data_IF_459674294819
#
_entry.id   IF_459674294819
#
_cell.length_a   1.000
_cell.length_b   1.000
_cell.length_c   1.000
_cell.angle_alpha   90.00
_cell.angle_beta   90.00
_cell.angle_gamma   90.00
#
_symmetry.space_group_name_H-M   'P 1'
#
loop_
_entity.id
_entity.type
_entity.pdbx_description
1 polymer ?
#
# COMPACT_ATOMS: atom_id res chain seq x y z
N UNK A 1 17.45 -12.51 12.70
CA UNK A 1 17.14 -11.23 12.46
C UNK A 1 17.82 -10.07 12.06
N UNK A 2 18.66 -9.19 11.57
CA UNK A 2 19.23 -8.80 11.51
C UNK A 2 19.39 -8.48 9.32
N UNK A 3 20.02 -9.67 9.60
CA UNK A 3 20.17 -9.57 7.70
C UNK A 3 18.93 -9.22 6.85
N UNK A 4 17.22 -9.69 7.45
CA UNK A 4 16.23 -9.58 6.29
C UNK A 4 15.61 -7.89 6.45
N UNK A 5 16.10 -7.17 7.77
CA UNK A 5 15.71 -5.46 7.29
C UNK A 5 16.01 -4.60 6.02
N UNK A 6 17.23 -5.45 5.66
CA UNK A 6 17.50 -4.43 4.42
C UNK A 6 16.58 -4.89 3.49
N UNK A 7 16.37 -6.00 3.54
CA UNK A 7 15.20 -6.64 2.24
C UNK A 7 13.75 -5.72 2.61
N UNK A 8 13.62 -5.17 3.59
CA UNK A 8 12.20 -4.90 3.42
C UNK A 8 11.90 -2.95 3.35
N UNK A 9 13.71 -2.38 3.63
CA UNK A 9 14.00 -1.43 3.58
C UNK A 9 14.49 -1.03 2.14
N UNK A 10 14.95 -2.16 1.14
CA UNK A 10 15.50 -2.02 -0.31
C UNK A 10 14.57 -1.92 -0.76
N UNK A 11 12.90 -2.68 -0.53
CA UNK A 11 11.75 -2.67 -1.17
C UNK A 11 10.93 -1.42 -0.93
N UNK A 12 10.73 -0.64 0.04
CA UNK A 12 10.65 0.47 0.57
C UNK A 12 10.88 1.02 -0.49
N UNK A 13 12.57 1.08 -0.73
CA UNK A 13 13.05 2.33 -1.80
C UNK A 13 12.69 2.17 -2.85
N UNK A 14 12.47 0.94 -3.53
CA UNK A 14 12.34 0.88 -4.81
C UNK A 14 10.72 0.92 -5.26
N UNK A 15 9.88 0.85 -4.09
CA UNK A 15 8.44 1.28 -4.27
C UNK A 15 8.24 2.93 -4.41
N UNK A 16 9.27 3.29 -3.52
CA UNK A 16 9.34 4.43 -3.57
C UNK A 16 9.74 5.55 -4.47
N UNK A 17 10.65 4.86 -5.42
CA UNK A 17 11.44 5.11 -6.51
C UNK A 17 10.42 5.08 -7.75
N UNK A 18 9.79 3.45 -7.39
CA UNK A 18 8.83 3.52 -8.94
C UNK A 18 7.59 4.02 -9.09
N UNK A 19 7.04 4.48 -7.65
CA UNK A 19 5.46 4.82 -7.22
C UNK A 19 5.47 5.89 -8.39
N UNK A 20 6.33 6.91 -8.75
CA UNK A 20 6.03 7.71 -9.65
C UNK A 20 5.32 7.79 -11.08
N UNK A 21 5.95 6.02 -11.29
CA UNK A 21 5.58 5.78 -12.79
C UNK A 21 4.03 4.60 -12.42
N UNK A 22 3.42 4.37 -11.08
CA UNK A 22 2.42 3.85 -10.91
C UNK A 22 1.21 3.79 -11.88
N UNK A 23 1.08 2.61 -12.46
CA UNK A 23 -0.26 2.94 -13.77
C UNK A 23 0.19 3.77 -14.64
N UNK A 24 1.32 3.75 -15.11
CA UNK A 24 1.82 3.91 -16.38
C UNK A 24 1.79 3.25 -17.32
N UNK A 25 1.35 2.50 -18.06
CA UNK A 25 1.06 0.84 -18.50
C UNK A 25 1.20 1.38 -20.34
N UNK A 26 1.53 2.53 -20.62
CA UNK A 26 1.55 2.52 -21.89
C UNK A 26 2.87 2.85 -22.08
N UNK A 27 3.67 1.86 -22.97
CA UNK A 27 5.44 1.52 -22.76
C UNK A 27 6.24 2.37 -23.71
N UNK A 28 5.30 3.25 -24.58
CA UNK A 28 6.08 4.48 -25.19
C UNK A 28 5.63 5.99 -24.29
N UNK A 29 5.35 6.14 -23.32
CA UNK A 29 5.16 7.23 -22.20
C UNK A 29 6.78 6.85 -21.59
N UNK A 30 6.23 5.24 -20.89
CA UNK A 30 7.23 4.79 -20.21
C UNK A 30 8.63 5.17 -20.50
N UNK A 31 8.78 4.80 -21.47
CA UNK A 31 10.05 4.65 -22.44
C UNK A 31 10.69 6.41 -22.47
N UNK A 32 9.69 7.33 -22.50
CA UNK A 32 10.07 9.24 -22.29
C UNK A 32 10.40 9.10 -21.22
N UNK A 33 9.44 9.00 -20.28
CA UNK A 33 9.65 9.20 -18.90
C UNK A 33 11.01 8.97 -18.38
N UNK A 34 11.72 7.71 -18.52
CA UNK A 34 12.65 6.95 -18.01
C UNK A 34 13.90 7.43 -18.88
N UNK A 35 13.81 8.08 -20.03
CA UNK A 35 14.76 8.60 -21.10
C UNK A 35 15.92 8.90 -20.51
N UNK A 36 17.03 8.71 -20.55
CA UNK A 36 18.61 9.32 -19.71
C UNK A 36 18.52 8.69 -18.92
N UNK A 37 17.67 8.20 -17.93
CA UNK A 37 18.01 7.65 -16.53
C UNK A 37 19.00 6.17 -16.48
N UNK A 38 20.05 6.21 -16.49
CA UNK A 38 21.01 4.79 -16.01
C UNK A 38 21.09 4.15 -14.89
N UNK A 39 20.59 4.88 -13.53
CA UNK A 39 20.45 4.79 -12.45
C UNK A 39 18.71 4.95 -11.88
N UNK A 40 18.71 3.82 -10.59
CA UNK A 40 17.21 3.75 -10.17
C UNK A 40 17.35 5.08 -9.00
N UNK A 41 17.42 6.09 -9.63
CA UNK A 41 16.98 7.23 -9.15
C UNK A 41 15.71 7.77 -9.01
N UNK A 42 15.23 8.48 -8.10
CA UNK A 42 14.02 8.56 -7.94
C UNK A 42 13.23 10.30 -9.37
N UNK A 43 12.68 10.13 -9.95
CA UNK A 43 12.09 10.79 -10.50
C UNK A 43 11.28 12.40 -10.10
N UNK A 44 11.81 13.17 -10.64
CA UNK A 44 11.40 14.40 -9.70
C UNK A 44 9.90 14.89 -9.79
N UNK A 45 8.93 14.57 -10.83
CA UNK A 45 7.76 14.63 -11.24
C UNK A 45 7.11 13.38 -11.45
N UNK A 46 6.06 13.62 -10.56
CA UNK A 46 5.01 12.33 -10.39
C UNK A 46 4.17 12.13 -11.73
N UNK A 47 3.85 11.30 -12.65
CA UNK A 47 3.38 11.01 -13.83
C UNK A 47 2.28 10.17 -13.09
N UNK A 48 1.94 9.41 -12.40
CA UNK A 48 0.90 8.89 -11.99
C UNK A 48 -0.27 9.58 -12.66
N UNK A 49 -1.26 8.54 -12.44
CA UNK A 49 -2.52 9.61 -12.84
C UNK A 49 -3.56 9.47 -12.12
N UNK A 50 -3.26 9.02 -11.13
CA UNK A 50 -4.31 8.77 -10.03
C UNK A 50 -3.88 9.11 -8.60
N UNK A 51 -2.22 9.75 -8.79
CA UNK A 51 -1.94 10.06 -7.35
C UNK A 51 -1.14 11.68 -7.55
N UNK A 52 -1.13 12.22 -6.46
CA UNK A 52 -0.08 13.65 -6.73
C UNK A 52 0.10 13.73 -5.33
N UNK A 53 1.23 12.99 -4.74
CA UNK A 53 1.72 12.70 -3.93
C UNK A 53 3.55 13.03 -4.04
N UNK A 54 4.37 13.61 -3.25
CA UNK A 54 5.31 13.99 -3.26
C UNK A 54 6.26 12.80 -3.77
N UNK A 55 7.82 12.91 -4.59
CA UNK A 55 8.69 11.62 -4.79
C UNK A 55 9.15 11.41 -3.68
N UNK A 56 9.26 10.61 -3.39
CA UNK A 56 10.23 9.65 -2.26
C UNK A 56 9.07 9.41 -1.08
N UNK A 57 7.81 9.53 -1.38
CA UNK A 57 6.62 9.01 -0.56
C UNK A 57 6.38 7.48 -1.44
N UNK A 58 6.16 6.55 -0.69
CA UNK A 58 5.84 5.15 -0.43
C UNK A 58 4.50 5.30 -1.46
N UNK A 59 4.01 4.17 -2.38
CA UNK A 59 2.68 2.98 -2.44
C UNK A 59 1.68 3.11 -1.36
N UNK A 60 0.59 2.72 -1.49
CA UNK A 60 -0.41 1.69 -1.01
C UNK A 60 0.19 0.51 -0.49
N UNK A 61 0.57 0.31 -1.74
CA UNK A 61 1.01 -1.77 -1.36
C UNK A 61 2.49 -1.66 -0.44
N UNK A 62 3.59 -0.77 -0.68
CA UNK A 62 4.34 -0.90 0.76
C UNK A 62 3.76 -0.05 1.86
N UNK A 63 2.72 0.64 1.81
CA UNK A 63 2.14 1.71 3.35
C UNK A 63 1.54 0.56 3.95
N UNK A 64 0.80 -0.69 3.53
CA UNK A 64 0.22 -1.86 4.31
C UNK A 64 1.76 -2.93 4.64
N UNK A 65 2.15 -2.76 3.73
CA UNK A 65 3.64 -3.37 4.57
C UNK A 65 4.26 -2.70 5.48
N UNK A 66 4.43 -1.85 5.40
CA UNK A 66 4.83 -1.25 6.85
C UNK A 66 3.91 -1.35 8.14
N UNK A 67 2.39 -1.09 7.84
CA UNK A 67 1.95 -1.47 8.55
C UNK A 67 2.05 -3.01 9.28
N UNK A 68 1.92 -3.66 8.64
CA UNK A 68 2.28 -5.33 9.01
C UNK A 68 3.73 -5.27 10.23
N UNK A 69 4.88 -4.49 9.46
CA UNK A 69 6.12 -4.44 10.07
C UNK A 69 6.39 -3.78 11.73
N UNK A 70 5.09 -2.80 11.96
CA UNK A 70 4.95 -1.89 12.81
C UNK A 70 4.30 -2.42 13.61
N UNK A 71 3.48 -3.62 13.32
CA UNK A 71 2.52 -4.78 14.30
C UNK A 71 3.38 -5.83 14.15
N UNK A 72 4.26 -6.06 13.95
CA UNK A 72 5.28 -7.23 14.54
C UNK A 72 6.66 -6.56 15.63
N UNK A 73 6.85 -5.18 15.57
CA UNK A 73 7.73 -4.32 16.11
C UNK A 73 6.81 -3.89 17.53
N UNK A 74 5.38 -4.06 17.53
CA UNK A 74 4.96 -4.01 19.15
C UNK A 74 4.74 -5.73 19.66
N UNK A 75 5.55 -6.65 19.25
CA UNK A 75 5.63 -7.94 19.86
C UNK A 75 4.66 -9.14 18.98
N UNK A 76 4.96 -10.27 19.29
CA UNK A 76 4.64 -11.58 18.52
C UNK A 76 3.26 -12.23 19.35
N UNK A 77 2.57 -11.47 20.03
CA UNK A 77 1.41 -11.80 20.67
C UNK A 77 0.09 -11.50 19.74
N UNK A 78 -0.97 -12.16 19.96
CA UNK A 78 -2.32 -11.18 19.01
C UNK A 78 -1.97 -10.28 17.75
N UNK A 79 -0.45 -11.26 16.91
CA UNK A 79 -0.51 -10.60 15.57
C UNK A 79 -1.92 -10.14 14.90
N UNK A 80 -2.58 -11.03 15.02
CA UNK A 80 -3.92 -11.04 13.79
C UNK A 80 -4.74 -9.66 14.81
N UNK A 81 -5.10 -9.46 15.51
CA UNK A 81 -5.70 -8.93 16.58
C UNK A 81 -4.99 -7.04 16.19
N UNK A 82 -3.84 -6.72 16.77
CA UNK A 82 -3.00 -5.62 16.61
C UNK A 82 -2.98 -5.72 15.22
N UNK A 83 -2.49 -6.20 13.88
CA UNK A 83 -2.47 -6.03 12.92
C UNK A 83 -4.13 -5.31 11.79
N UNK A 84 -5.18 -6.41 12.55
CA UNK A 84 -6.36 -5.50 12.67
C UNK A 84 -6.77 -3.98 13.12
N UNK A 85 -6.75 -3.71 14.16
CA UNK A 85 -6.30 -2.57 14.96
C UNK A 85 -5.59 -1.40 13.82
N UNK A 86 -4.17 -1.82 13.28
CA UNK A 86 -3.39 -0.91 13.12
C UNK A 86 -3.76 -1.00 11.48
N UNK A 87 -4.50 -1.75 10.89
CA UNK A 87 -5.34 -1.27 9.46
C UNK A 87 -6.12 -0.09 9.59
N UNK A 88 -7.25 -0.84 10.78
CA UNK A 88 -8.10 0.73 11.02
C UNK A 88 -7.51 2.05 11.70
N UNK A 89 -6.64 2.04 11.79
CA UNK A 89 -5.92 3.24 12.61
C UNK A 89 -5.56 4.02 11.42
N UNK A 90 -4.48 3.00 10.48
CA UNK A 90 -3.80 3.69 9.50
C UNK A 90 -4.72 4.42 8.21
N UNK A 91 -6.11 3.04 7.62
CA UNK A 91 -6.87 3.06 6.69
C UNK A 91 -7.99 3.57 7.30
N UNK A 92 -8.55 3.12 8.42
CA UNK A 92 -9.78 3.34 8.27
C UNK A 92 -10.30 4.79 8.47
N UNK A 93 -11.46 4.71 8.92
CA UNK A 93 -12.25 6.45 8.93
C UNK A 93 -11.82 7.39 10.02
N UNK A 94 -11.45 8.44 9.63
CA UNK A 94 -10.37 9.24 9.82
C UNK A 94 -9.05 9.42 8.91
N UNK A 95 -8.39 8.32 8.66
CA UNK A 95 -7.55 8.64 7.96
C UNK A 95 -7.45 9.07 6.86
N UNK A 96 -6.43 9.47 6.56
CA UNK A 96 -5.96 10.50 4.98
C UNK A 96 -6.61 9.51 4.08
N UNK A 97 -6.63 8.25 3.93
CA UNK A 97 -6.87 7.61 3.18
C UNK A 97 -8.29 7.27 3.07
N UNK A 98 -9.09 6.99 4.02
CA UNK A 98 -10.41 7.47 3.96
C UNK A 98 -10.93 8.71 3.79
N UNK A 99 -10.23 9.77 4.17
CA UNK A 99 -10.79 11.04 3.75
C UNK A 99 -10.85 11.24 1.97
N UNK A 100 -9.60 10.98 1.38
CA UNK A 100 -9.45 10.38 -0.01
C UNK A 100 -10.39 9.92 -0.75
N UNK A 101 -10.79 8.96 -0.10
CA UNK A 101 -11.98 7.64 -0.25
C UNK A 101 -13.36 8.51 -0.54
N UNK A 102 -13.64 9.64 0.76
CA UNK A 102 -14.37 9.89 0.55
C UNK A 102 -14.67 11.34 -0.58
N UNK A 103 -13.63 12.12 -0.95
CA UNK A 103 -13.45 12.70 -1.79
C UNK A 103 -13.62 12.21 -3.17
N UNK A 104 -12.97 11.06 -3.85
CA UNK A 104 -13.13 10.44 -4.94
C UNK A 104 -14.51 9.92 -4.96
N UNK A 105 -15.47 9.71 -4.32
CA UNK A 105 -16.44 9.00 -4.68
C UNK A 105 -17.63 10.30 -4.81
N UNK A 106 -17.02 11.61 -4.26
CA UNK A 106 -17.60 12.88 -4.72
C UNK A 106 -17.39 13.52 -6.11
N UNK A 107 -16.20 13.38 -6.70
CA UNK A 107 -15.91 13.52 -8.11
C UNK A 107 -15.79 12.08 -8.82
N UNK A 108 -16.20 11.49 -8.22
CA UNK A 108 -16.67 10.30 -9.70
C UNK A 108 -16.82 10.32 -10.73
N UNK A 109 -18.51 11.25 -11.31
CA UNK A 109 -19.15 12.03 -12.07
C UNK A 109 -18.17 12.51 -12.74
N UNK A 110 -17.55 13.19 -12.34
CA UNK A 110 -16.40 14.45 -12.92
C UNK A 110 -15.78 14.09 -13.87
N UNK A 111 -15.54 14.11 -15.48
CA UNK A 111 -14.22 14.01 -16.13
C UNK A 111 -12.84 14.71 -16.26
N UNK A 112 -12.02 14.15 -15.71
CA UNK A 112 -10.50 13.88 -15.19
C UNK A 112 -10.98 14.16 -13.81
N UNK A 113 -11.37 13.52 -12.95
CA UNK A 113 -11.56 13.84 -11.86
C UNK A 113 -10.71 13.53 -10.85
N UNK A 114 -9.91 12.71 -11.51
CA UNK A 114 -8.30 11.96 -11.17
C UNK A 114 -7.31 13.04 -10.37
N UNK A 115 -7.40 13.87 -11.15
CA UNK A 115 -6.69 15.37 -10.77
C UNK A 115 -7.02 16.14 -9.81
N UNK A 116 -8.14 15.83 -9.44
CA UNK A 116 -9.08 16.66 -8.14
C UNK A 116 -8.50 16.87 -6.95
N UNK A 117 -8.47 14.73 -6.75
CA UNK A 117 -8.06 14.07 -5.49
C UNK A 117 -6.76 14.00 -5.55
N UNK A 118 -6.04 14.89 -4.61
CA UNK A 118 -4.48 14.48 -4.54
C UNK A 118 -4.63 13.55 -2.66
N UNK A 119 -3.24 13.08 -2.87
CA UNK A 119 -2.60 12.57 -1.89
C UNK A 119 -2.75 10.89 -1.78
N UNK A 120 -3.22 10.06 -1.18
CA UNK A 120 -2.51 8.67 -1.26
C UNK A 120 -3.84 8.23 -1.43
N UNK A 121 -3.96 7.19 -2.34
CA UNK A 121 -4.97 6.18 -2.64
C UNK A 121 -4.69 4.57 -1.99
N UNK A 122 -6.54 4.19 -1.62
CA UNK A 122 -6.89 3.14 -1.07
C UNK A 122 -6.91 2.34 -1.67
N UNK A 123 -6.44 1.02 -1.73
CA UNK A 123 -6.70 -0.11 -2.26
C UNK A 123 -8.22 -1.11 -2.11
N UNK A 124 -8.73 -1.93 -2.98
CA UNK A 124 -9.89 -2.37 -2.95
C UNK A 124 -10.30 -3.28 -1.40
N UNK A 125 -8.65 -4.14 -1.90
CA UNK A 125 -8.51 -5.16 -1.12
C UNK A 125 -8.81 -4.47 0.43
N UNK A 126 -7.56 -3.12 0.95
CA UNK A 126 -8.03 -2.80 1.47
C UNK A 126 -9.54 -2.11 2.68
N UNK A 127 -9.83 -1.29 1.44
CA UNK A 127 -11.19 -0.75 1.71
C UNK A 127 -12.06 -2.59 2.23
N UNK A 128 -12.22 -3.39 1.86
CA UNK A 128 -13.00 -4.19 2.20
C UNK A 128 -12.40 -4.76 3.52
N UNK A 129 -11.59 -4.97 3.39
CA UNK A 129 -10.66 -5.13 5.13
C UNK A 129 -11.38 -4.38 5.99
N UNK A 130 -11.36 -3.08 5.72
CA UNK A 130 -11.59 -2.17 7.05
C UNK A 130 -13.11 -2.69 7.10
N UNK A 131 -14.02 -2.43 6.35
CA UNK A 131 -15.42 -3.03 6.55
C UNK A 131 -15.42 -4.20 7.13
N UNK A 132 -14.44 -5.05 6.28
CA UNK A 132 -14.92 -6.57 7.32
C UNK A 132 -14.72 -6.79 8.85
N UNK A 133 -13.12 -6.19 9.11
CA UNK A 133 -13.13 -5.36 10.71
C UNK A 133 -13.86 -5.09 11.16
N UNK A 134 -14.72 -4.16 11.01
CA UNK A 134 -15.32 -3.05 11.50
C UNK A 134 -16.97 -3.87 11.36
N UNK A 135 -17.31 -4.78 10.35
CA UNK A 135 -18.47 -5.89 10.92
C UNK A 135 -18.38 -6.89 11.82
N UNK A 136 -16.76 -7.21 12.34
CA UNK A 136 -16.16 -8.35 13.09
C UNK A 136 -16.42 -9.51 12.38
N UNK A 137 -16.66 -9.80 10.94
CA UNK A 137 -16.24 -10.82 10.48
C UNK A 137 -15.17 -11.55 10.81
N UNK A 138 -15.47 -13.08 10.67
CA UNK A 138 -14.26 -13.98 11.30
C UNK A 138 -13.14 -13.60 9.90
N UNK A 139 -13.59 -13.87 8.76
CA UNK A 139 -12.45 -13.56 7.95
C UNK A 139 -12.00 -12.10 7.87
N UNK A 140 -11.20 -11.55 7.49
CA UNK A 140 -11.23 -9.89 7.45
C UNK A 140 -10.89 -9.42 6.28
N UNK A 141 -10.50 -10.45 5.48
CA UNK A 141 -9.30 -9.97 3.68
C UNK A 141 -10.93 -10.76 3.06
N UNK A 142 -10.04 -10.89 1.84
CA UNK A 142 -10.48 -12.24 0.72
C UNK A 142 -11.71 -11.80 -0.16
N UNK A 143 -11.38 -10.27 -0.90
CA UNK A 143 -12.00 -10.16 -2.15
C UNK A 143 -11.12 -10.29 -3.20
N UNK A 144 -11.87 -10.67 -4.71
CA UNK A 144 -11.70 -11.33 -5.82
C UNK A 144 -11.00 -10.35 -6.21
N UNK A 145 -10.03 -9.82 -6.35
CA UNK A 145 -9.22 -8.32 -7.41
C UNK A 145 -8.18 -8.68 -6.98
N UNK A 146 -7.53 -8.74 -8.53
CA UNK A 146 -5.84 -8.88 -8.80
C UNK A 146 -4.85 -7.54 -8.33
N UNK A 147 -4.99 -7.60 -7.05
CA UNK A 147 -4.49 -6.45 -6.15
C UNK A 147 -3.31 -7.18 -5.09
N UNK A 148 -2.16 -7.19 -5.07
CA UNK A 148 -1.04 -7.86 -4.30
C UNK A 148 -0.93 -7.05 -2.96
N UNK A 149 -1.75 -6.32 -2.28
CA UNK A 149 -1.94 -5.89 -1.02
C UNK A 149 -1.56 -7.10 0.23
N UNK A 150 -2.25 -8.16 -0.32
CA UNK A 150 -2.56 -9.20 0.45
C UNK A 150 -0.81 -9.57 0.79
N UNK A 151 -0.23 -9.84 -0.53
CA UNK A 151 1.86 -10.42 -0.66
C UNK A 151 2.09 -9.29 0.21
N UNK A 152 1.58 -8.22 -0.04
CA UNK A 152 2.79 -7.08 0.79
C UNK A 152 2.45 -6.85 2.19
N UNK A 153 1.48 -6.98 2.60
CA UNK A 153 0.87 -7.20 3.90
C UNK A 153 1.81 -7.86 4.77
N UNK A 154 2.52 -9.37 4.22
CA UNK A 154 2.76 -11.11 3.94
C UNK A 154 4.48 -11.05 4.24
N UNK A 155 4.80 -10.10 3.60
CA UNK A 155 6.37 -9.33 3.22
C UNK A 155 7.21 -9.31 4.77
N UNK A 156 6.75 -8.00 5.35
CA UNK A 156 7.24 -8.29 6.56
C UNK A 156 7.23 -9.59 7.59
N UNK A 157 6.20 -10.06 7.90
CA UNK A 157 5.72 -11.46 8.11
C UNK A 157 6.92 -12.33 7.81
N UNK A 158 7.01 -12.94 7.04
CA UNK A 158 7.91 -14.09 5.79
C UNK A 158 9.62 -13.14 6.47
N UNK A 159 9.77 -11.67 6.56
CA UNK A 159 11.41 -11.43 6.69
C UNK A 159 11.62 -11.27 8.62
N UNK A 160 10.30 -11.72 8.99
CA UNK A 160 10.48 -11.79 10.72
C UNK A 160 10.97 -12.93 11.00
N UNK A 161 10.82 -14.31 9.92
CA UNK A 161 11.04 -15.07 10.43
C UNK A 161 10.12 -16.69 10.46
N UNK A 162 8.77 -15.94 10.72
CA UNK A 162 7.56 -16.76 10.46
C UNK A 162 7.06 -17.41 9.08
N UNK A 163 6.80 -18.23 9.27
CA UNK A 163 6.39 -19.75 8.06
C UNK A 163 5.05 -19.22 7.70
N UNK A 164 4.78 -19.90 6.40
CA UNK A 164 3.45 -20.07 5.73
C UNK A 164 1.98 -20.69 6.47
N UNK A 165 2.81 -21.41 7.63
CA UNK A 165 1.68 -22.67 8.47
C UNK A 165 1.00 -21.45 9.50
N UNK A 166 1.95 -20.69 9.91
CA UNK A 166 1.56 -19.61 10.97
C UNK A 166 0.46 -18.12 10.37
N UNK A 167 0.78 -18.26 8.88
CA UNK A 167 0.07 -17.27 8.44
C UNK A 167 -1.82 -17.30 8.03
N UNK A 168 -2.08 -18.91 8.08
CA UNK A 168 -3.32 -19.40 8.34
C UNK A 168 -4.37 -19.22 9.53
N UNK A 169 -3.21 -18.28 10.40
CA UNK A 169 -3.91 -18.10 11.28
C UNK A 169 -4.28 -16.75 11.61
N UNK A 170 -3.71 -16.17 10.58
CA UNK A 170 -4.09 -14.14 10.40
C UNK A 170 -4.96 -14.07 9.53
#
# INVERSE_FOLDING_TARGET
MKNNLHVFLGATVADAAARPLHWVYNQKKLSIYIKGKKDFSFLKKNRSPFYDIKTGKVSGYNEIGQVMFSTLLEGHENIEKRFKKNILTNFGPGSKYWKNLKLRSKYKKVKDWRGMVKGPWIHQNIIEAVKNIKLKKKISGGVKVNESDGFCATLPYFLYGFDFKSLEKI
#
